data_IF_894362020094
#
_entry.id   IF_894362020094
#
_cell.length_a   1.000
_cell.length_b   1.000
_cell.length_c   1.000
_cell.angle_alpha   90.00
_cell.angle_beta   90.00
_cell.angle_gamma   90.00
#
_symmetry.space_group_name_H-M   'P 1'
#
loop_
_entity.id
_entity.type
_entity.pdbx_description
1 polymer ?
#
# COMPACT_ATOMS: atom_id res chain seq x y z
N UNK A 1 27.82 -38.06 -75.91
CA UNK A 1 28.48 -37.54 -76.66
C UNK A 1 27.48 -36.40 -76.96
N UNK A 2 27.81 -35.01 -76.32
CA UNK A 2 28.69 -34.33 -75.62
C UNK A 2 28.03 -33.41 -75.23
N UNK A 3 28.29 -33.00 -73.88
CA UNK A 3 28.21 -31.45 -73.01
C UNK A 3 28.75 -30.23 -74.23
N UNK A 4 28.28 -29.03 -74.01
CA UNK A 4 28.59 -27.58 -73.97
C UNK A 4 27.47 -26.51 -73.58
N UNK A 5 27.04 -26.69 -72.74
CA UNK A 5 27.28 -24.84 -71.91
C UNK A 5 27.45 -23.98 -72.28
N UNK A 6 26.93 -22.86 -72.28
CA UNK A 6 27.43 -21.10 -71.97
C UNK A 6 26.14 -20.39 -72.09
N UNK A 7 26.20 -19.96 -70.50
CA UNK A 7 25.80 -18.74 -69.71
C UNK A 7 25.24 -17.90 -70.73
N UNK A 8 23.94 -17.11 -70.36
CA UNK A 8 23.39 -15.76 -70.12
C UNK A 8 21.74 -16.07 -69.73
N UNK A 9 21.76 -15.03 -69.35
CA UNK A 9 20.49 -14.50 -68.21
C UNK A 9 19.68 -15.11 -67.24
N UNK A 10 20.19 -15.33 -65.98
CA UNK A 10 21.15 -14.39 -64.91
C UNK A 10 20.11 -13.49 -64.11
N UNK A 11 18.92 -13.35 -64.91
CA UNK A 11 18.22 -12.06 -64.79
C UNK A 11 16.35 -12.55 -64.60
N UNK A 12 15.71 -13.46 -64.57
CA UNK A 12 14.71 -13.90 -63.97
C UNK A 12 14.82 -14.68 -62.52
N UNK A 13 15.91 -13.94 -61.43
CA UNK A 13 15.61 -14.24 -60.13
C UNK A 13 14.50 -13.12 -59.88
N UNK A 14 13.43 -12.68 -59.58
CA UNK A 14 12.82 -11.88 -57.89
C UNK A 14 11.74 -11.98 -58.33
N UNK A 15 10.57 -12.04 -59.33
CA UNK A 15 10.12 -11.71 -60.01
C UNK A 15 8.27 -12.81 -58.98
N UNK A 16 8.86 -13.74 -59.70
CA UNK A 16 7.87 -14.74 -59.30
C UNK A 16 7.38 -15.26 -57.85
N UNK A 17 8.18 -15.22 -57.17
CA UNK A 17 8.06 -15.57 -55.99
C UNK A 17 7.79 -14.49 -54.88
N UNK A 18 7.09 -13.68 -55.18
CA UNK A 18 6.90 -12.54 -54.26
C UNK A 18 5.35 -12.38 -53.94
N UNK A 19 4.89 -13.71 -54.01
CA UNK A 19 3.14 -13.88 -53.80
C UNK A 19 3.03 -14.94 -52.92
N UNK A 20 3.74 -15.84 -52.22
CA UNK A 20 3.43 -16.09 -51.09
C UNK A 20 3.78 -14.70 -49.68
N UNK A 21 2.47 -14.64 -48.98
CA UNK A 21 2.47 -13.80 -47.58
C UNK A 21 1.12 -13.25 -47.18
N UNK A 22 0.03 -13.46 -47.99
CA UNK A 22 -1.35 -12.96 -46.94
C UNK A 22 -2.08 -14.42 -47.00
N UNK A 23 -1.68 -15.11 -45.81
CA UNK A 23 -2.51 -15.84 -44.80
C UNK A 23 -2.30 -16.36 -43.36
N UNK A 24 -1.21 -14.86 -42.97
CA UNK A 24 -0.32 -15.07 -41.93
C UNK A 24 -0.51 -13.99 -41.02
N UNK A 25 -1.63 -12.68 -41.01
CA UNK A 25 -1.50 -12.07 -40.57
C UNK A 25 -2.95 -12.02 -39.76
N UNK A 26 -2.62 -13.12 -39.09
CA UNK A 26 -3.58 -13.24 -37.61
C UNK A 26 -3.04 -13.90 -36.07
N UNK A 27 -2.01 -14.39 -36.15
CA UNK A 27 -1.19 -14.95 -35.17
C UNK A 27 -0.57 -13.90 -34.05
N UNK A 28 -1.32 -13.03 -33.63
CA UNK A 28 -1.01 -12.02 -32.32
C UNK A 28 -2.16 -12.66 -31.42
N UNK A 29 -2.42 -13.17 -30.20
CA UNK A 29 -3.31 -12.73 -29.00
C UNK A 29 -3.84 -14.44 -28.93
N UNK A 30 -3.29 -15.44 -28.59
CA UNK A 30 -3.70 -16.50 -27.47
C UNK A 30 -3.23 -15.98 -26.28
N UNK A 31 -1.72 -15.11 -26.48
CA UNK A 31 -1.06 -15.26 -25.36
C UNK A 31 -2.05 -13.82 -24.11
N UNK A 32 -2.71 -13.13 -24.95
CA UNK A 32 -3.21 -11.79 -24.13
C UNK A 32 -4.34 -12.09 -22.98
N UNK A 33 -5.30 -13.32 -23.58
CA UNK A 33 -6.11 -14.01 -22.89
C UNK A 33 -6.19 -14.75 -21.61
N UNK A 34 -4.50 -15.61 -21.97
CA UNK A 34 -3.94 -16.36 -20.97
C UNK A 34 -3.09 -15.31 -19.77
N UNK A 35 -2.61 -14.40 -20.29
CA UNK A 35 -2.67 -13.29 -19.18
C UNK A 35 -3.15 -12.59 -18.95
N UNK A 36 -4.46 -12.40 -19.11
CA UNK A 36 -5.69 -11.94 -18.23
C UNK A 36 -6.50 -12.94 -17.42
N UNK A 37 -6.23 -14.08 -17.97
CA UNK A 37 -6.83 -14.99 -16.96
C UNK A 37 -5.66 -15.09 -16.24
N UNK A 38 -4.49 -15.25 -15.86
CA UNK A 38 -3.35 -15.15 -14.43
C UNK A 38 -3.08 -14.26 -14.03
N UNK A 39 -3.61 -12.78 -14.49
CA UNK A 39 -4.28 -11.58 -13.92
C UNK A 39 -5.09 -12.02 -12.77
N UNK A 40 -6.17 -12.21 -13.18
CA UNK A 40 -7.83 -12.50 -12.31
C UNK A 40 -6.91 -13.78 -10.98
N UNK A 41 -6.46 -14.52 -11.65
CA UNK A 41 -6.13 -15.72 -10.25
C UNK A 41 -4.89 -14.74 -9.41
N UNK A 42 -4.23 -14.12 -10.07
CA UNK A 42 -3.20 -13.69 -9.00
C UNK A 42 -3.87 -12.50 -8.18
N UNK A 43 -5.10 -11.74 -8.58
CA UNK A 43 -5.89 -11.03 -8.07
C UNK A 43 -6.66 -11.09 -7.13
N UNK A 44 -6.92 -12.30 -6.87
CA UNK A 44 -8.11 -12.92 -6.30
C UNK A 44 -7.03 -13.31 -5.06
N UNK A 45 -5.80 -14.08 -5.32
CA UNK A 45 -5.18 -14.83 -4.34
C UNK A 45 -4.73 -13.24 -3.56
N UNK A 46 -4.17 -12.12 -3.90
CA UNK A 46 -3.52 -11.38 -3.26
C UNK A 46 -5.05 -10.26 -2.70
N UNK A 47 -5.78 -10.33 -3.14
CA UNK A 47 -6.94 -9.63 -2.08
C UNK A 47 -7.78 -10.48 -1.23
N UNK A 48 -7.42 -11.99 -1.20
CA UNK A 48 -7.08 -12.70 0.28
C UNK A 48 -6.29 -12.93 1.12
N UNK A 49 -5.03 -12.19 0.61
CA UNK A 49 -4.01 -11.72 1.30
C UNK A 49 -4.17 -11.21 2.05
N UNK A 50 -4.57 -9.23 1.44
CA UNK A 50 -4.96 -8.25 1.94
C UNK A 50 -6.10 -8.40 2.75
N UNK A 51 -7.15 -8.76 2.67
CA UNK A 51 -8.07 -9.15 3.56
C UNK A 51 -7.79 -9.55 4.90
N UNK A 52 -6.98 -10.38 4.60
CA UNK A 52 -6.38 -11.24 6.21
C UNK A 52 -5.10 -10.03 6.87
N UNK A 53 -4.34 -9.58 6.08
CA UNK A 53 -3.41 -8.38 6.81
C UNK A 53 -4.59 -7.14 7.45
N UNK A 54 -5.48 -6.47 6.67
CA UNK A 54 -6.25 -5.50 7.12
C UNK A 54 -7.40 -6.49 8.31
N UNK A 55 -7.65 -7.66 8.73
CA UNK A 55 -7.83 -8.00 9.43
C UNK A 55 -7.14 -8.21 11.13
N UNK A 56 -5.58 -8.58 10.51
CA UNK A 56 -5.18 -8.27 11.54
C UNK A 56 -4.44 -7.14 12.01
N UNK A 57 -4.47 -5.96 11.43
CA UNK A 57 -4.51 -4.74 11.27
C UNK A 57 -5.72 -4.25 12.07
N UNK A 58 -6.41 -4.59 12.14
CA UNK A 58 -7.86 -3.94 12.81
C UNK A 58 -8.25 -4.76 14.01
N UNK A 59 -7.92 -6.01 14.42
CA UNK A 59 -7.54 -6.73 16.05
C UNK A 59 -6.37 -6.16 16.42
N UNK A 60 -5.06 -5.41 15.94
CA UNK A 60 -4.36 -4.41 16.94
C UNK A 60 -4.93 -3.62 16.94
N UNK A 61 -5.48 -2.43 16.06
CA UNK A 61 -6.17 -1.35 16.20
C UNK A 61 -6.93 -1.08 17.54
N UNK A 62 -7.72 -2.04 17.39
CA UNK A 62 -8.85 -2.38 18.60
C UNK A 62 -8.26 -2.66 20.01
N UNK A 63 -7.03 -2.85 19.89
CA UNK A 63 -6.57 -3.30 21.50
C UNK A 63 -5.77 -2.15 21.91
N UNK A 64 -5.05 -1.77 20.58
CA UNK A 64 -4.81 -0.45 20.65
C UNK A 64 -5.52 0.94 21.28
N UNK A 65 -6.55 0.71 20.60
CA UNK A 65 -7.37 1.74 21.57
C UNK A 65 -8.36 1.31 22.57
N UNK A 66 -8.50 0.15 22.81
CA UNK A 66 -9.13 0.11 24.38
C UNK A 66 -7.57 0.22 25.25
N UNK A 67 -6.60 -0.05 24.78
CA UNK A 67 -5.35 0.55 25.78
C UNK A 67 -5.56 2.13 26.00
N UNK A 68 -5.58 2.83 24.97
CA UNK A 68 -5.22 4.32 25.04
C UNK A 68 -6.57 4.69 25.44
N UNK A 69 -8.09 4.19 25.57
CA UNK A 69 -8.93 4.68 26.20
C UNK A 69 -8.92 4.76 27.36
N UNK A 70 -8.62 3.50 27.94
CA UNK A 70 -8.12 3.07 29.41
C UNK A 70 -7.85 4.19 30.11
N UNK A 71 -6.39 4.71 29.46
CA UNK A 71 -5.43 5.24 30.00
C UNK A 71 -6.13 6.91 30.09
N UNK A 72 -6.86 7.21 28.96
CA UNK A 72 -7.61 8.84 28.77
C UNK A 72 -8.57 8.81 29.59
N UNK A 73 -9.83 7.96 29.83
CA UNK A 73 -10.58 7.59 31.11
C UNK A 73 -9.96 7.62 32.30
N UNK A 74 -8.46 7.38 32.78
CA UNK A 74 -7.79 8.02 33.96
C UNK A 74 -7.60 9.18 34.12
N UNK A 75 -7.55 9.66 32.99
CA UNK A 75 -6.78 10.79 33.40
C UNK A 75 -7.85 12.27 33.13
N UNK A 76 -8.77 11.57 32.44
CA UNK A 76 -10.04 12.49 32.35
C UNK A 76 -10.84 12.39 33.58
N UNK A 77 -10.72 11.61 34.66
CA UNK A 77 -11.51 11.70 35.71
C UNK A 77 -10.45 12.40 37.08
N UNK A 78 -9.22 12.41 36.73
CA UNK A 78 -8.33 13.18 37.22
C UNK A 78 -8.57 14.36 36.54
N UNK A 79 -8.64 14.89 35.62
CA UNK A 79 -8.65 16.24 35.37
C UNK A 79 -10.14 16.57 35.96
N UNK A 80 -11.18 16.23 35.89
CA UNK A 80 -12.63 16.28 36.52
C UNK A 80 -12.27 16.71 37.70
N UNK A 81 -11.34 15.92 38.39
CA UNK A 81 -11.68 16.49 40.17
C UNK A 81 -10.91 17.21 40.28
N UNK A 82 -9.88 17.83 39.62
CA UNK A 82 -9.09 19.57 39.18
C UNK A 82 -9.70 20.26 38.70
N UNK A 83 -10.86 20.10 37.67
CA UNK A 83 -11.95 21.19 37.18
C UNK A 83 -12.48 21.41 38.14
N UNK A 84 -13.28 20.67 39.25
CA UNK A 84 -14.31 20.31 40.38
C UNK A 84 -13.66 21.62 41.50
N UNK A 85 -12.30 21.08 41.21
CA UNK A 85 -11.45 22.04 42.70
C UNK A 85 -11.53 23.16 42.21
N UNK A 86 -10.78 23.40 40.62
CA UNK A 86 -10.62 24.64 40.18
C UNK A 86 -12.03 25.96 40.36
N UNK A 87 -13.06 25.52 40.40
CA UNK A 87 -14.43 25.63 40.18
C UNK A 87 -15.20 25.97 41.59
N UNK A 88 -14.50 25.22 42.37
CA UNK A 88 -14.57 25.62 44.43
C UNK A 88 -14.11 26.48 44.70
N UNK A 89 -12.49 26.44 44.25
CA UNK A 89 -11.66 27.78 44.05
C UNK A 89 -11.49 29.02 43.78
N UNK A 90 -13.06 29.09 42.73
CA UNK A 90 -13.30 30.50 41.57
C UNK A 90 -12.57 31.58 42.41
N UNK A 91 -13.38 31.78 43.53
CA UNK A 91 -13.44 33.29 44.06
C UNK A 91 -12.48 33.50 45.18
N UNK A 92 -11.45 32.32 45.15
CA UNK A 92 -10.46 32.77 45.82
C UNK A 92 -9.41 33.18 44.58
N UNK A 93 -8.63 34.55 45.26
CA UNK A 93 -7.55 35.13 44.34
C UNK A 93 -6.30 34.28 44.75
N UNK A 94 -5.19 34.09 43.36
CA UNK A 94 -4.31 33.23 43.63
C UNK A 94 -4.81 31.45 43.40
N UNK A 95 -5.95 30.96 44.20
CA UNK A 95 -6.17 29.38 44.16
C UNK A 95 -6.36 29.12 42.52
N UNK A 96 -7.20 30.25 41.68
CA UNK A 96 -7.20 29.96 40.01
C UNK A 96 -5.71 29.30 39.18
N UNK A 97 -4.70 30.15 39.85
CA UNK A 97 -3.98 29.93 39.60
C UNK A 97 -2.81 28.58 40.09
N UNK A 98 -2.47 28.60 40.86
CA UNK A 98 -2.58 27.15 41.21
C UNK A 98 -2.83 26.02 40.45
N UNK A 99 -4.47 25.81 40.72
CA UNK A 99 -4.89 24.76 40.49
C UNK A 99 -4.54 24.92 38.58
N UNK A 100 -4.32 26.07 38.04
CA UNK A 100 -3.86 26.11 36.32
C UNK A 100 -2.67 25.30 36.27
N UNK A 101 -1.56 25.56 37.08
CA UNK A 101 -0.62 25.37 36.91
C UNK A 101 -0.24 23.62 37.73
N UNK A 102 -1.26 23.10 38.57
CA UNK A 102 -1.43 21.18 38.33
C UNK A 102 -1.68 21.12 37.94
N UNK A 103 -3.25 21.68 36.84
CA UNK A 103 -3.39 20.87 35.79
C UNK A 103 -2.43 20.83 34.65
N UNK A 104 -1.99 21.83 34.42
CA UNK A 104 -0.59 22.53 33.44
C UNK A 104 0.09 20.96 34.02
N UNK A 105 0.62 20.95 35.06
CA UNK A 105 1.94 19.82 35.15
C UNK A 105 1.22 18.04 35.03
N UNK A 106 -0.05 18.28 35.17
CA UNK A 106 -1.34 17.02 34.67
C UNK A 106 -1.06 16.64 33.53
N UNK A 107 -1.39 17.66 32.34
CA UNK A 107 -1.20 17.88 31.20
C UNK A 107 -0.07 17.04 30.96
N UNK A 108 1.04 17.97 31.11
CA UNK A 108 2.36 17.31 30.29
C UNK A 108 2.97 15.95 30.74
N UNK A 109 2.44 15.73 32.05
CA UNK A 109 2.83 14.18 32.37
C UNK A 109 1.90 13.62 31.55
N UNK A 110 0.65 13.19 31.51
CA UNK A 110 0.00 12.57 30.53
C UNK A 110 0.61 12.76 29.18
N UNK A 111 0.57 14.05 28.49
CA UNK A 111 1.45 14.20 27.18
C UNK A 111 2.67 13.19 27.05
N UNK A 112 3.53 13.48 27.64
CA UNK A 112 5.06 12.54 28.15
C UNK A 112 4.57 10.93 28.36
N UNK A 113 3.99 10.57 28.59
CA UNK A 113 3.28 8.99 28.88
C UNK A 113 2.37 8.62 27.58
N UNK A 114 1.37 9.44 27.00
CA UNK A 114 0.89 9.53 25.67
C UNK A 114 2.41 9.26 24.63
N UNK A 115 3.12 10.27 24.44
CA UNK A 115 3.43 9.77 23.78
C UNK A 115 5.33 8.86 23.79
N UNK A 116 4.99 8.05 25.43
CA UNK A 116 6.29 6.91 24.99
C UNK A 116 5.22 5.72 24.34
N UNK A 117 4.15 5.58 24.75
CA UNK A 117 3.07 5.18 24.22
C UNK A 117 2.61 4.79 23.01
N UNK A 118 2.79 5.95 22.33
CA UNK A 118 3.00 6.76 20.92
C UNK A 118 3.86 6.16 19.88
N UNK A 119 4.66 6.29 20.39
CA UNK A 119 6.21 5.85 20.63
C UNK A 119 6.31 4.15 19.85
N UNK A 120 5.69 3.62 20.89
CA UNK A 120 5.61 1.64 21.19
C UNK A 120 5.31 1.76 20.16
N UNK A 121 3.94 2.15 20.07
CA UNK A 121 2.77 1.83 18.95
C UNK A 121 3.63 2.31 17.63
N UNK A 122 3.99 3.02 17.23
CA UNK A 122 5.08 3.87 16.28
C UNK A 122 5.68 2.58 15.49
N UNK A 123 6.78 1.86 16.27
CA UNK A 123 7.34 1.06 15.81
C UNK A 123 6.48 -0.13 15.39
N UNK A 124 5.81 -0.67 16.13
CA UNK A 124 4.90 -1.50 15.65
C UNK A 124 4.21 -1.27 14.22
N UNK A 125 3.84 -0.11 14.38
CA UNK A 125 2.98 -0.04 13.04
C UNK A 125 4.14 0.27 11.67
N UNK A 126 5.29 0.54 11.99
CA UNK A 126 6.18 0.70 11.37
C UNK A 126 6.91 -0.66 10.98
N UNK A 127 7.00 -2.02 11.12
CA UNK A 127 6.71 -3.02 11.01
C UNK A 127 5.83 -3.74 10.16
N UNK A 128 4.51 -3.47 10.38
CA UNK A 128 3.46 -3.38 9.46
C UNK A 128 3.10 -2.59 8.43
N UNK A 129 3.94 -1.59 8.49
CA UNK A 129 3.76 -0.47 7.12
C UNK A 129 5.16 -1.00 6.62
N UNK A 130 5.67 -1.38 6.89
CA UNK A 130 7.17 -2.27 5.67
C UNK A 130 6.46 -3.48 5.50
N UNK A 131 5.82 -4.26 5.80
CA UNK A 131 4.89 -5.60 5.45
C UNK A 131 4.23 -5.26 4.15
N UNK A 132 3.34 -3.68 4.56
CA UNK A 132 2.51 -3.52 3.82
C UNK A 132 3.34 -2.71 2.56
N UNK A 133 4.11 -2.21 2.45
CA UNK A 133 4.83 -1.77 1.73
C UNK A 133 5.71 -2.77 0.46
N UNK A 134 5.73 -3.45 1.14
CA UNK A 134 6.56 -4.86 -0.08
C UNK A 134 5.22 -5.26 -0.50
N UNK A 135 4.16 -5.58 -0.05
CA UNK A 135 2.77 -6.14 -0.54
C UNK A 135 2.28 -5.05 -1.24
N UNK A 136 2.25 -4.00 -1.40
CA UNK A 136 1.97 -2.77 -2.13
C UNK A 136 2.85 -2.80 -3.53
N UNK A 137 4.01 -2.73 -3.03
CA UNK A 137 4.77 -2.67 -4.32
C UNK A 137 4.67 -3.93 -5.32
N UNK A 138 4.85 -5.02 -4.70
CA UNK A 138 4.08 -6.35 -5.50
C UNK A 138 3.28 -5.90 -5.98
N UNK A 139 2.08 -5.49 -5.87
CA UNK A 139 0.83 -4.80 -6.49
C UNK A 139 0.77 -4.27 -7.85
N UNK A 140 1.92 -3.02 -7.24
CA UNK A 140 2.29 -1.61 -8.21
C UNK A 140 3.05 -2.47 -9.37
N UNK A 141 4.08 -3.35 -9.42
CA UNK A 141 4.58 -3.87 -10.08
C UNK A 141 3.83 -5.24 -10.93
N UNK A 142 2.66 -4.95 -10.50
CA UNK A 142 1.71 -6.06 -11.28
C UNK A 142 0.86 -5.15 -12.67
N UNK A 143 0.48 -3.41 -12.04
CA UNK A 143 -0.28 -2.75 -12.62
C UNK A 143 0.70 -2.34 -13.82
N UNK A 144 2.00 -2.15 -13.53
CA UNK A 144 2.71 -1.52 -14.25
C UNK A 144 3.52 -2.62 -15.30
N UNK A 145 3.03 -3.58 -14.79
CA UNK A 145 3.65 -4.86 -15.87
C UNK A 145 2.66 -5.15 -16.85
N UNK A 146 1.54 -5.04 -16.36
CA UNK A 146 0.52 -4.62 -17.54
C UNK A 146 0.39 -3.49 -18.56
N UNK A 147 0.90 -2.30 -17.68
CA UNK A 147 1.22 -0.94 -18.38
C UNK A 147 1.61 -0.82 -19.74
N UNK A 148 3.27 -1.91 -19.12
CA UNK A 148 4.73 -1.83 -20.04
C UNK A 148 4.59 -2.66 -21.03
N UNK A 149 3.93 -3.22 -21.53
CA UNK A 149 3.12 -4.29 -22.44
C UNK A 149 1.85 -3.89 -23.40
N UNK A 150 1.64 -2.83 -23.20
CA UNK A 150 1.10 -1.69 -23.74
C UNK A 150 1.50 -0.56 -24.81
N UNK A 151 2.67 -0.30 -24.31
CA UNK A 151 3.81 1.10 -24.61
C UNK A 151 4.67 0.89 -25.68
N UNK A 152 5.32 -1.02 -25.69
CA UNK A 152 6.65 -1.20 -26.13
C UNK A 152 6.43 -1.46 -27.69
N UNK A 153 4.87 -1.31 -28.48
CA UNK A 153 4.48 -1.49 -30.12
C UNK A 153 3.95 -0.60 -30.38
N UNK A 154 4.63 0.94 -30.28
CA UNK A 154 4.24 1.81 -31.58
C UNK A 154 6.04 1.60 -32.56
#
# INVERSE_FOLDING_TARGET
MVHVITRHAGCLAAILSCTLAVAGGARAQPDMQQAAQRAQQMQQQFQQQQMQFRQQQEQMYMQRDQQMQQMHQQFDQQQMQLDQQARQMVNQPGGREQIKRQREQMRQQQAQQMQQMRQQFSQQDEQMRQQRMQMNQQEQMQQFGQGMSYQQNW
#
